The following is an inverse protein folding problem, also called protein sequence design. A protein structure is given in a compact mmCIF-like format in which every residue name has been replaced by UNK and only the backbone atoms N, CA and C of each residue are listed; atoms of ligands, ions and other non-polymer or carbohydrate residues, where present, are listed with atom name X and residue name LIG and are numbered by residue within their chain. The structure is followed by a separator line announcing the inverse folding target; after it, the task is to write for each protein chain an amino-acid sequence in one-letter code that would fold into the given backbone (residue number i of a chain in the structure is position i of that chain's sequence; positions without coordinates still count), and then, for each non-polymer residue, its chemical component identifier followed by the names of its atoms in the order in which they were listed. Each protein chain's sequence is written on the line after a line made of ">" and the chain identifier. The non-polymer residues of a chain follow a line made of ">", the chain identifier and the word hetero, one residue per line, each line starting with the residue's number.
data_IF_205839893559
#
_entry.id   IF_205839893559
#
_cell.length_a   1.000
_cell.length_b   1.000
_cell.length_c   1.000
_cell.angle_alpha   90.00
_cell.angle_beta   90.00
_cell.angle_gamma   90.00
#
_symmetry.space_group_name_H-M   'P 1'
#
loop_
_entity.id
_entity.type
_entity.pdbx_description
1 polymer ?
#
# COMPACT_ATOMS: atom_id res chain seq x y z
N UNK A 1 4.74 -1.21 -14.61
CA UNK A 1 5.84 -1.39 -12.84
C UNK A 1 6.92 -2.44 -12.94
N UNK A 2 5.71 -3.83 -12.67
CA UNK A 2 7.12 -5.04 -12.34
C UNK A 2 8.21 -4.69 -13.62
N UNK A 3 7.57 -4.55 -14.89
CA UNK A 3 8.69 -4.90 -15.88
C UNK A 3 9.52 -3.75 -15.84
N UNK A 4 9.34 -2.90 -15.54
CA UNK A 4 10.27 -1.26 -15.35
C UNK A 4 11.21 -1.55 -14.16
N UNK A 5 10.46 -2.67 -12.94
CA UNK A 5 11.85 -2.93 -12.07
C UNK A 5 12.78 -3.95 -12.89
N UNK A 6 12.17 -4.49 -13.48
CA UNK A 6 13.05 -6.03 -14.21
C UNK A 6 14.00 -4.99 -15.40
N UNK A 7 13.91 -4.76 -16.21
CA UNK A 7 14.58 -3.80 -17.02
C UNK A 7 15.32 -2.71 -15.95
N UNK A 8 14.93 -2.35 -15.22
CA UNK A 8 15.61 -1.34 -14.08
C UNK A 8 16.97 -2.15 -13.48
N UNK A 9 16.56 -3.76 -13.50
CA UNK A 9 17.58 -4.71 -12.70
C UNK A 9 18.36 -5.04 -13.66
N UNK A 10 18.18 -4.64 -14.90
CA UNK A 10 18.78 -5.80 -16.01
C UNK A 10 19.99 -4.16 -16.52
N UNK A 11 19.56 -3.10 -16.70
CA UNK A 11 20.26 -2.35 -16.65
C UNK A 11 21.67 -1.81 -15.87
N UNK A 12 21.17 -2.23 -14.56
CA UNK A 12 22.16 -2.20 -13.27
C UNK A 12 22.86 -3.03 -12.85
N UNK A 13 22.55 -4.24 -13.91
CA UNK A 13 23.36 -5.54 -14.11
C UNK A 13 23.51 -6.24 -12.65
N UNK A 14 22.21 -6.41 -12.24
CA UNK A 14 21.77 -6.96 -10.23
C UNK A 14 21.95 -8.66 -10.91
N UNK A 15 22.29 -9.13 -11.93
CA UNK A 15 21.94 -10.71 -12.83
C UNK A 15 20.24 -11.06 -12.69
N UNK A 16 20.66 -12.29 -12.97
CA UNK A 16 19.08 -13.09 -13.10
C UNK A 16 18.19 -12.84 -12.30
N UNK A 17 18.84 -12.78 -11.01
CA UNK A 17 17.70 -12.71 -10.03
C UNK A 17 17.98 -11.69 -8.79
N UNK A 18 16.86 -11.06 -8.30
CA UNK A 18 17.39 -10.19 -6.96
C UNK A 18 16.22 -9.67 -6.03
N UNK A 19 16.63 -9.04 -5.23
CA UNK A 19 15.88 -9.03 -4.55
C UNK A 19 15.16 -7.55 -4.40
N UNK A 20 13.99 -7.41 -3.65
CA UNK A 20 12.94 -5.97 -3.74
C UNK A 20 12.58 -5.91 -2.41
N UNK A 21 12.80 -4.92 -1.97
CA UNK A 21 12.19 -4.17 -0.89
C UNK A 21 11.19 -2.75 -1.02
N UNK A 22 10.38 -3.26 -0.26
CA UNK A 22 9.12 -2.31 -0.76
C UNK A 22 8.69 -1.87 1.18
N UNK A 23 8.77 0.15 0.49
CA UNK A 23 8.39 0.07 2.36
C UNK A 23 6.92 1.14 1.63
N UNK A 24 6.27 1.23 3.30
CA UNK A 24 4.72 1.88 2.68
C UNK A 24 4.45 1.68 1.17
N UNK A 25 3.58 2.66 0.46
CA UNK A 25 3.30 2.18 -0.77
C UNK A 25 3.88 1.76 -1.52
N UNK A 26 5.25 1.40 -1.30
CA UNK A 26 6.09 0.58 -2.03
C UNK A 26 5.63 -0.53 -2.08
N UNK A 27 5.14 -1.23 -1.36
CA UNK A 27 4.75 -2.23 -1.36
C UNK A 27 3.55 -2.78 -2.61
N UNK A 28 3.02 -1.97 -2.48
CA UNK A 28 2.53 -2.06 -3.85
C UNK A 28 2.92 -2.29 -5.20
N UNK A 29 4.21 -1.91 -5.43
CA UNK A 29 5.34 -2.27 -6.35
C UNK A 29 5.59 -3.39 -6.19
N UNK A 30 6.03 -4.18 -5.04
CA UNK A 30 6.04 -5.58 -4.68
C UNK A 30 4.98 -6.65 -4.75
N UNK A 31 3.86 -6.15 -4.39
CA UNK A 31 2.91 -7.36 -4.57
C UNK A 31 2.66 -7.38 -6.36
N UNK A 32 3.15 -6.21 -7.17
CA UNK A 32 3.14 -6.55 -8.74
C UNK A 32 4.31 -7.32 -9.19
N UNK A 33 5.56 -6.98 -8.49
CA UNK A 33 6.78 -7.94 -8.94
C UNK A 33 6.53 -9.50 -8.56
N UNK A 34 5.58 -9.81 -7.51
CA UNK A 34 5.69 -10.88 -7.07
C UNK A 34 4.60 -11.54 -8.06
N UNK A 35 3.86 -11.27 -8.64
CA UNK A 35 2.29 -11.56 -9.49
C UNK A 35 3.43 -12.02 -10.76
N UNK A 36 3.85 -10.62 -11.45
CA UNK A 36 4.22 -10.39 -13.25
C UNK A 36 5.52 -11.25 -13.07
N UNK A 37 7.05 -11.03 -12.19
CA UNK A 37 7.96 -11.24 -12.73
C UNK A 37 8.86 -12.34 -11.38
N UNK A 38 7.91 -13.09 -10.81
CA UNK A 38 8.37 -14.21 -9.60
C UNK A 38 9.68 -15.19 -10.13
N UNK A 39 9.98 -15.22 -11.09
CA UNK A 39 11.23 -15.76 -12.15
C UNK A 39 12.96 -14.94 -11.68
N UNK A 40 12.03 -13.59 -11.70
CA UNK A 40 13.56 -12.72 -11.45
C UNK A 40 13.98 -12.61 -10.54
N UNK A 41 12.74 -13.05 -8.86
CA UNK A 41 13.36 -12.50 -7.91
C UNK A 41 13.60 -13.68 -6.81
N UNK A 42 15.05 -13.40 -6.07
CA UNK A 42 15.37 -14.48 -5.03
C UNK A 42 14.25 -14.53 -4.10
N UNK A 43 14.29 -13.10 -3.42
CA UNK A 43 12.87 -12.76 -2.51
C UNK A 43 12.53 -11.59 -2.63
N UNK A 44 11.16 -11.46 -1.82
CA UNK A 44 10.65 -9.87 -1.70
C UNK A 44 10.39 -9.58 -0.37
N UNK A 45 10.68 -8.24 0.34
CA UNK A 45 10.39 -7.81 1.76
C UNK A 45 9.42 -6.56 1.68
N UNK A 46 8.33 -6.54 2.76
CA UNK A 46 7.49 -5.95 2.76
C UNK A 46 7.77 -5.02 4.26
N UNK A 47 7.96 -3.83 4.26
CA UNK A 47 7.98 -3.04 5.47
C UNK A 47 6.77 -1.90 5.55
N UNK A 48 6.05 -2.09 6.30
CA UNK A 48 4.91 -1.41 6.98
C UNK A 48 3.85 -1.17 5.59
N UNK A 49 3.77 -2.07 4.42
CA UNK A 49 3.27 -1.84 3.48
C UNK A 49 1.76 -1.25 3.09
N UNK A 50 1.15 -1.12 2.29
CA UNK A 50 0.02 -0.95 2.30
C UNK A 50 -0.68 -2.07 1.63
N UNK A 51 -1.20 -2.63 2.53
CA UNK A 51 -1.88 -4.38 2.32
C UNK A 51 -2.71 -3.72 1.18
N UNK A 52 -2.23 -4.89 0.13
CA UNK A 52 -3.10 -5.65 -0.59
C UNK A 52 -4.27 -6.94 -0.04
N UNK A 53 -5.48 -6.32 0.16
CA UNK A 53 -6.28 -7.30 0.78
C UNK A 53 -7.13 -8.21 0.37
N UNK A 54 -6.91 -8.47 -1.55
CA UNK A 54 -7.46 -9.16 -2.22
C UNK A 54 -6.23 -10.03 -3.05
N UNK A 55 -5.41 -10.17 -2.66
CA UNK A 55 -4.05 -11.35 -2.81
C UNK A 55 -4.79 -12.69 -2.34
N UNK A 56 -4.64 -13.50 -3.50
CA UNK A 56 -5.20 -14.90 -3.15
C UNK A 56 -4.84 -15.96 -2.67
N UNK A 57 -3.90 -15.46 -2.10
CA UNK A 57 -3.20 -16.17 -0.92
C UNK A 57 -3.78 -16.12 0.32
N UNK A 58 -4.64 -14.66 0.66
CA UNK A 58 -5.06 -14.42 2.27
C UNK A 58 -5.93 -15.08 2.52
N UNK A 59 -6.44 -15.55 3.57
CA UNK A 59 -7.61 -16.22 4.09
C UNK A 59 -8.53 -14.95 3.89
N UNK A 60 -9.64 -15.78 3.82
CA UNK A 60 -11.09 -14.08 3.69
C UNK A 60 -11.24 -13.61 4.88
N UNK A 61 -11.23 -14.03 6.26
CA UNK A 61 -10.84 -13.63 7.38
C UNK A 61 -10.15 -12.27 7.16
N UNK A 62 -8.82 -12.44 7.11
CA UNK A 62 -8.20 -11.51 6.61
C UNK A 62 -8.36 -10.34 5.92
N UNK A 63 -8.91 -10.52 4.71
CA UNK A 63 -9.12 -9.45 3.93
C UNK A 63 -10.24 -8.85 4.34
N UNK A 64 -11.44 -9.65 4.68
CA UNK A 64 -12.57 -8.51 5.29
C UNK A 64 -11.98 -7.69 7.08
N UNK A 65 -11.38 -8.41 7.61
CA UNK A 65 -10.89 -7.27 9.09
C UNK A 65 -9.43 -6.29 9.05
N UNK A 66 -8.91 -6.36 7.72
CA UNK A 66 -7.66 -5.66 7.68
C UNK A 66 -7.51 -4.02 7.95
N UNK A 67 -8.88 -3.58 7.71
CA UNK A 67 -8.67 -1.91 8.39
C UNK A 67 -9.98 -2.14 9.27
N UNK A 68 -9.79 -1.38 10.53
CA UNK A 68 -10.73 -1.37 11.76
C UNK A 68 -11.74 0.47 11.24
N UNK A 69 -11.53 0.88 10.60
CA UNK A 69 -11.98 2.15 10.15
C UNK A 69 -13.23 1.61 8.85
N UNK A 70 -14.41 1.46 8.75
CA UNK A 70 -15.17 1.30 7.79
C UNK A 70 -15.00 2.34 6.90
N UNK A 71 -14.80 3.55 6.93
CA UNK A 71 -14.80 4.50 5.88
C UNK A 71 -13.48 4.49 4.60
N UNK A 72 -12.02 4.06 5.33
CA UNK A 72 -10.82 3.53 4.90
C UNK A 72 -10.95 2.41 4.04
N UNK A 73 -12.25 1.33 4.77
CA UNK A 73 -12.46 0.06 3.85
C UNK A 73 -13.23 0.73 2.79
N UNK A 74 -14.26 1.47 2.77
CA UNK A 74 -15.23 1.80 1.88
C UNK A 74 -14.53 2.37 0.41
N UNK A 75 -13.46 3.39 0.60
CA UNK A 75 -12.38 4.08 -0.31
C UNK A 75 -11.34 2.46 -0.89
N UNK A 76 -10.92 2.17 -0.50
CA UNK A 76 -10.70 0.55 -0.99
C UNK A 76 -11.36 -0.32 -1.62
N UNK A 77 -12.31 -0.38 -1.37
CA UNK A 77 -13.31 -1.08 -2.26
C UNK A 77 -13.38 -0.07 -3.38
N UNK A 78 -13.73 0.98 -3.42
CA UNK A 78 -13.80 1.95 -4.44
C UNK A 78 -12.85 1.99 -5.49
N UNK A 79 -12.00 2.02 -5.20
CA UNK A 79 -10.47 1.90 -5.48
C UNK A 79 -10.00 0.69 -6.70
N UNK A 80 -10.64 -1.02 -5.63
CA UNK A 80 -10.62 -2.09 -6.29
C UNK A 80 -11.65 -2.38 -7.45
N UNK A 81 -13.18 -2.16 -6.71
CA UNK A 81 -14.34 -2.85 -7.72
C UNK A 81 -14.08 -1.65 -8.68
N UNK A 82 -14.41 -0.41 -8.71
CA UNK A 82 -14.51 1.05 -9.48
C UNK A 82 -13.37 1.93 -9.98
N UNK A 83 -12.50 1.49 -10.32
CA UNK A 83 -11.30 2.27 -10.49
C UNK A 83 -11.58 3.91 -11.03
N UNK A 84 -11.92 3.42 -12.17
CA UNK A 84 -12.65 4.46 -13.27
C UNK A 84 -12.95 5.56 -12.40
N UNK A 85 -14.05 5.39 -11.34
CA UNK A 85 -14.19 6.22 -10.23
C UNK A 85 -13.07 6.99 -9.25
N UNK A 86 -12.21 6.28 -9.25
CA UNK A 86 -11.01 6.35 -7.91
C UNK A 86 -10.56 8.19 -8.12
N UNK A 87 -10.45 8.64 -9.18
CA UNK A 87 -9.80 9.87 -9.43
C UNK A 87 -11.01 10.94 -9.39
N UNK A 88 -12.34 10.92 -9.79
CA UNK A 88 -13.61 11.44 -8.99
C UNK A 88 -14.02 11.50 -7.62
N UNK A 89 -13.84 10.06 -6.92
CA UNK A 89 -13.94 10.09 -5.54
C UNK A 89 -12.81 10.67 -5.02
N UNK A 90 -11.20 10.98 -5.35
CA UNK A 90 -10.26 11.93 -4.41
C UNK A 90 -10.50 13.63 -5.05
N UNK A 91 -11.17 14.08 -5.75
CA UNK A 91 -11.36 15.17 -6.10
C UNK A 91 -12.34 15.31 -5.04
N UNK A 92 -13.29 14.83 -4.59
CA UNK A 92 -14.42 15.24 -3.28
C UNK A 92 -13.84 15.89 -2.12
N UNK A 93 -14.08 16.90 -2.05
CA UNK A 93 -13.74 17.46 -0.79
C UNK A 93 -14.47 17.27 0.64
N UNK A 94 -15.30 16.58 0.15
CA UNK A 94 -16.31 16.34 0.98
C UNK A 94 -16.21 15.11 2.07
N UNK A 95 -15.44 14.16 1.40
CA UNK A 95 -14.61 12.96 2.14
C UNK A 95 -13.17 13.16 2.31
N UNK A 96 -13.22 12.79 3.66
CA UNK A 96 -12.11 12.61 4.74
C UNK A 96 -10.93 11.54 3.99
N UNK A 97 -9.67 12.21 3.91
CA UNK A 97 -8.69 10.73 3.47
C UNK A 97 -8.48 9.82 4.13
N UNK A 98 -7.46 8.87 3.70
CA UNK A 98 -7.41 7.65 4.49
C UNK A 98 -6.79 8.40 5.77
N UNK A 99 -7.85 7.70 6.87
CA UNK A 99 -7.43 8.02 8.20
C UNK A 99 -6.01 8.04 8.61
N UNK A 100 -4.96 6.88 8.00
CA UNK A 100 -3.45 7.06 8.22
C UNK A 100 -3.04 8.30 7.54
N UNK A 101 -3.57 9.18 6.75
CA UNK A 101 -2.78 10.30 6.31
C UNK A 101 -3.42 11.58 6.85
N UNK A 102 -4.73 11.27 7.70
CA UNK A 102 -5.11 12.61 8.70
C UNK A 102 -4.59 12.22 9.88
N UNK A 103 -3.48 11.29 10.43
CA UNK A 103 -3.18 10.92 12.12
C UNK A 103 -3.99 10.57 12.51
N UNK A 104 -5.41 10.48 12.21
CA UNK A 104 -6.29 10.11 13.32
C UNK A 104 -5.97 9.10 14.32
N UNK A 105 -6.30 9.18 15.58
CA UNK A 105 -6.00 8.61 16.18
C UNK A 105 -6.38 7.15 16.57
N UNK A 106 -7.56 7.12 15.62
CA UNK A 106 -9.12 6.06 15.61
C UNK A 106 -7.96 5.12 14.77
N UNK A 107 -6.77 4.97 14.38
CA UNK A 107 -6.24 3.97 13.31
C UNK A 107 -5.36 3.10 14.07
N UNK A 108 -5.01 3.43 15.28
CA UNK A 108 -4.30 2.92 16.29
C UNK A 108 -4.98 1.72 16.99
N UNK A 109 -4.14 0.96 17.33
CA UNK A 109 -5.06 -0.16 18.19
C UNK A 109 -4.73 0.04 19.55
N UNK A 110 -5.52 -0.44 20.12
CA UNK A 110 -5.39 0.09 21.93
C UNK A 110 -4.17 -0.10 22.51
N UNK A 111 -3.36 -1.67 21.64
CA UNK A 111 -1.65 -1.57 22.19
C UNK A 111 -1.22 -0.74 21.69
N UNK A 112 -1.12 -0.17 20.37
CA UNK A 112 -0.26 1.33 19.99
C UNK A 112 -0.38 2.52 20.69
N UNK A 113 -1.87 2.77 21.29
CA UNK A 113 -2.33 3.70 22.31
C UNK A 113 -1.31 3.72 23.36
N UNK A 114 -1.41 2.55 24.24
CA UNK A 114 -0.83 2.32 25.26
C UNK A 114 0.77 1.97 25.12
N UNK A 115 1.39 2.00 23.86
CA UNK A 115 3.12 1.85 23.69
C UNK A 115 2.93 3.81 23.11
N UNK A 116 2.50 4.42 22.97
CA UNK A 116 2.35 6.07 22.43
C UNK A 116 2.07 6.85 23.58
N UNK A 117 1.66 6.25 24.86
CA UNK A 117 1.19 6.78 25.85
C UNK A 117 2.61 6.69 27.05
N UNK A 118 3.34 5.41 26.61
CA UNK A 118 4.56 5.24 27.20
C UNK A 118 5.85 6.44 26.97
N UNK A 119 5.61 6.65 25.02
CA UNK A 119 6.84 7.24 24.67
C UNK A 119 6.47 8.95 24.06
N UNK A 120 6.11 9.26 25.56
CA UNK A 120 6.11 11.26 24.87
C UNK A 120 6.81 11.57 24.51
N UNK A 121 7.56 11.60 23.70
CA UNK A 121 8.64 11.71 23.18
C UNK A 121 7.81 12.76 21.67
N UNK A 122 7.61 13.79 21.53
CA UNK A 122 7.48 14.47 20.35
C UNK A 122 8.42 14.70 19.38
N UNK A 123 8.22 13.79 18.32
CA UNK A 123 9.31 13.97 16.97
C UNK A 123 8.07 12.81 15.74
N UNK A 124 7.59 13.77 14.62
CA UNK A 124 6.71 13.92 13.51
C UNK A 124 7.50 12.49 13.00
N UNK A 125 7.53 11.18 13.34
CA UNK A 125 8.08 9.91 12.39
C UNK A 125 6.64 9.08 11.90
N UNK A 126 5.91 10.31 11.51
CA UNK A 126 4.83 9.38 10.51
C UNK A 126 4.45 10.99 9.36
N UNK A 127 5.23 11.84 9.36
CA UNK A 127 5.04 13.26 8.52
C UNK A 127 5.66 13.36 7.20
N UNK A 128 6.62 12.24 6.91
CA UNK A 128 7.09 12.42 5.33
C UNK A 128 6.86 10.91 4.72
N UNK A 129 6.04 10.80 4.92
CA UNK A 129 5.84 9.29 4.14
C UNK A 129 4.42 9.08 3.48
N UNK A 130 3.75 9.93 4.01
CA UNK A 130 2.46 9.15 3.34
C UNK A 130 1.73 10.52 2.62
N UNK A 131 2.46 11.49 2.26
CA UNK A 131 1.46 12.63 1.53
C UNK A 131 1.77 12.03 0.06
N UNK A 132 1.73 11.15 -0.45
CA UNK A 132 2.84 11.14 -1.96
C UNK A 132 1.40 9.15 -2.64
N UNK A 133 0.48 9.05 -2.03
CA UNK A 133 0.37 8.12 -1.28
C UNK A 133 -1.46 7.86 -2.46
N UNK A 134 -2.05 8.73 -2.97
CA UNK A 134 -3.15 8.58 -3.87
C UNK A 134 -2.83 8.74 -5.20
N UNK A 135 -2.01 9.62 -6.16
CA UNK A 135 -2.27 9.63 -7.76
C UNK A 135 -1.44 7.87 -8.00
N UNK A 136 -0.83 6.63 -7.42
CA UNK A 136 -0.63 5.94 -7.61
C UNK A 136 -1.20 4.74 -7.76
N UNK A 137 -2.40 4.91 -6.88
CA UNK A 137 -4.04 4.10 -7.11
C UNK A 137 -4.33 3.97 -8.18
N UNK A 138 -4.98 5.18 -8.46
CA UNK A 138 -5.48 5.47 -9.68
C UNK A 138 -5.00 5.17 -11.14
N UNK A 139 -3.18 5.53 -11.26
CA UNK A 139 -2.42 4.51 -12.66
C UNK A 139 -2.25 2.94 -12.67
N UNK A 140 -2.08 2.45 -11.38
CA UNK A 140 -1.68 0.92 -11.32
C UNK A 140 -2.59 0.55 -11.61
N UNK A 141 -4.15 0.38 -11.63
CA UNK A 141 -5.32 -0.29 -12.58
C UNK A 141 -5.03 -0.32 -13.88
N UNK A 142 -4.96 0.64 -14.41
CA UNK A 142 -4.26 0.58 -16.03
C UNK A 142 -3.85 -1.17 -16.16
N UNK A 143 -3.14 -1.32 -15.36
CA UNK A 143 -2.19 -2.88 -15.92
C UNK A 143 -2.43 -3.86 -15.23
N UNK A 144 -3.43 -3.59 -14.32
CA UNK A 144 -3.50 -5.06 -13.25
C UNK A 144 -4.83 -5.87 -13.77
N UNK A 145 -5.76 -5.10 -15.17
CA UNK A 145 -6.50 -5.81 -15.77
C UNK A 145 -6.34 -6.27 -17.55
N UNK A 146 -4.93 -6.92 -17.72
CA UNK A 146 -4.50 -7.40 -18.59
C UNK A 146 -3.15 -8.57 -18.14
#
# INVERSE_FOLDING_TARGET
>A
MALDVEELADQLGLGEKFYVVGYSMGGQIIWSCLKYIPHRLVGATLIVPVINYWWFGLPAHVSTEGTHIPWDKRALRVAHYMPWLTYWWNTQKIFPFISLILQSPGILSEQDKEILAKFPRKESMVCSAFQATFYFISLSHCVLME
#
